data_IF_568890027629
#
_entry.id   IF_568890027629
#
_cell.length_a   1.000
_cell.length_b   1.000
_cell.length_c   1.000
_cell.angle_alpha   90.00
_cell.angle_beta   90.00
_cell.angle_gamma   90.00
#
_symmetry.space_group_name_H-M   'P 1'
#
loop_
_entity.id
_entity.type
_entity.pdbx_description
1 polymer ?
#
# COMPACT_ATOMS: atom_id res chain seq x y z
N UNK A 1 47.12 -13.35 0.52
CA UNK A 1 45.64 -13.20 0.24
C UNK A 1 44.97 -12.61 -1.44
N UNK A 2 44.69 -13.31 -2.29
CA UNK A 2 44.24 -12.55 -3.64
C UNK A 2 42.96 -11.82 -2.70
N UNK A 3 42.30 -10.59 -3.36
CA UNK A 3 41.07 -10.22 -3.10
C UNK A 3 40.14 -10.97 -3.75
N UNK A 4 38.75 -11.64 -3.02
CA UNK A 4 37.77 -11.79 -3.37
C UNK A 4 37.30 -10.94 -4.99
N UNK A 5 36.78 -11.28 -5.76
CA UNK A 5 36.46 -11.01 -6.57
C UNK A 5 34.60 -11.23 -6.70
N UNK A 6 33.94 -10.26 -7.42
CA UNK A 6 32.69 -10.21 -7.43
C UNK A 6 32.19 -11.29 -8.51
N UNK A 7 31.51 -12.54 -8.42
CA UNK A 7 31.28 -13.51 -9.72
C UNK A 7 29.75 -13.24 -10.59
N UNK A 8 28.84 -13.27 -9.17
CA UNK A 8 27.64 -12.87 -9.59
C UNK A 8 26.73 -11.78 -8.64
N UNK A 9 25.86 -10.83 -9.14
CA UNK A 9 25.04 -10.08 -8.82
C UNK A 9 23.63 -10.01 -9.04
N UNK A 10 23.06 -10.24 -7.39
CA UNK A 10 21.33 -10.52 -7.97
C UNK A 10 20.38 -9.65 -6.91
N UNK A 11 19.36 -9.37 -7.35
CA UNK A 11 18.78 -8.04 -6.78
C UNK A 11 17.56 -8.89 -6.86
N UNK A 12 16.76 -8.56 -5.56
CA UNK A 12 15.52 -9.42 -4.64
C UNK A 12 14.98 -8.18 -3.90
N UNK A 13 13.45 -8.07 -4.55
CA UNK A 13 12.20 -8.91 -5.23
C UNK A 13 12.82 -8.73 -6.95
N UNK A 14 12.77 -9.81 -7.39
CA UNK A 14 12.80 -9.50 -9.37
C UNK A 14 11.41 -9.28 -10.23
N UNK A 15 10.64 -8.96 -9.50
CA UNK A 15 9.25 -8.10 -9.92
C UNK A 15 8.83 -7.33 -8.80
N UNK A 16 8.57 -6.03 -8.95
CA UNK A 16 8.17 -5.15 -7.86
C UNK A 16 6.92 -4.58 -8.44
N UNK A 17 5.48 -5.04 -7.58
CA UNK A 17 4.35 -4.48 -8.30
C UNK A 17 4.41 -3.24 -7.24
N UNK A 18 4.25 -1.72 -7.40
CA UNK A 18 4.21 -0.38 -6.79
C UNK A 18 3.64 0.57 -7.06
N UNK A 19 2.67 1.04 -6.22
CA UNK A 19 1.60 2.17 -6.37
C UNK A 19 2.39 3.12 -6.33
N UNK A 20 1.72 3.77 -7.78
CA UNK A 20 2.07 5.37 -7.96
C UNK A 20 2.35 6.48 -6.97
N UNK A 21 3.54 6.70 -6.58
CA UNK A 21 4.15 7.22 -5.19
C UNK A 21 4.33 6.85 -4.14
N UNK A 22 4.58 5.52 -4.33
CA UNK A 22 5.11 4.92 -3.19
C UNK A 22 6.27 3.48 -2.92
N UNK A 23 7.09 3.18 -2.45
CA UNK A 23 8.23 2.83 -2.65
C UNK A 23 8.25 1.55 -2.07
N UNK A 24 9.60 0.72 -2.79
CA UNK A 24 9.73 -1.08 -2.23
C UNK A 24 11.12 -0.72 -2.29
N UNK A 25 12.00 -1.54 -0.92
CA UNK A 25 13.05 -1.54 -1.16
C UNK A 25 13.53 -2.95 -2.15
N UNK A 26 14.60 -2.67 -2.28
CA UNK A 26 15.61 -3.64 -3.63
C UNK A 26 17.00 -4.32 -2.28
N UNK A 27 16.92 -4.93 -2.64
CA UNK A 27 17.95 -5.62 -1.97
C UNK A 27 18.90 -6.46 -2.85
N UNK A 28 20.61 -5.84 -3.17
CA UNK A 28 21.31 -6.50 -3.87
C UNK A 28 22.43 -7.52 -3.11
N UNK A 29 22.79 -8.46 -3.47
CA UNK A 29 23.36 -9.82 -3.18
C UNK A 29 24.57 -9.82 -4.01
N UNK A 30 26.03 -9.81 -3.79
CA UNK A 30 26.87 -10.13 -4.57
C UNK A 30 27.13 -11.49 -3.94
N UNK A 31 27.84 -12.56 -4.97
CA UNK A 31 28.58 -13.74 -4.81
C UNK A 31 29.78 -13.20 -5.18
N UNK A 32 31.10 -13.83 -4.41
CA UNK A 32 32.26 -13.80 -4.52
C UNK A 32 33.04 -15.15 -4.69
N UNK A 33 34.46 -14.82 -5.58
CA UNK A 33 35.14 -16.25 -6.05
C UNK A 33 35.72 -16.91 -4.92
N UNK A 34 35.57 -16.43 -3.92
CA UNK A 34 35.83 -17.44 -2.47
C UNK A 34 34.99 -17.97 -1.86
N UNK A 35 33.46 -17.86 -2.76
CA UNK A 35 32.18 -18.69 -2.27
C UNK A 35 31.33 -17.93 -1.46
N UNK A 36 31.97 -16.77 -0.94
CA UNK A 36 31.48 -16.08 0.28
C UNK A 36 30.34 -15.36 -0.63
N UNK A 37 29.04 -14.79 0.36
CA UNK A 37 27.83 -13.64 -0.23
C UNK A 37 27.59 -12.75 0.53
N UNK A 38 27.50 -10.89 0.29
CA UNK A 38 27.57 -10.05 0.67
C UNK A 38 26.22 -9.37 0.34
N UNK A 39 25.21 -8.44 1.57
CA UNK A 39 24.67 -7.42 0.72
C UNK A 39 26.02 -6.14 0.35
N UNK A 40 25.21 -5.45 -1.00
CA UNK A 40 26.05 -4.88 -1.43
C UNK A 40 25.23 -3.56 -1.78
N UNK A 41 24.03 -3.36 -1.57
CA UNK A 41 22.53 -2.61 -2.11
C UNK A 41 23.59 -1.11 -1.99
N UNK A 42 24.38 -0.62 -1.31
CA UNK A 42 25.18 0.74 -0.66
C UNK A 42 26.45 0.73 -1.88
N UNK A 43 26.65 -0.19 -2.37
CA UNK A 43 28.11 -0.50 -3.03
C UNK A 43 27.72 -0.31 -4.71
N UNK A 44 26.19 -1.07 -5.21
CA UNK A 44 26.14 -1.11 -6.70
C UNK A 44 25.67 0.37 -7.01
N UNK A 45 25.72 0.50 -8.55
CA UNK A 45 24.87 1.39 -9.38
C UNK A 45 24.17 0.73 -9.51
N UNK A 46 22.77 1.62 -9.21
CA UNK A 46 21.09 0.91 -8.95
C UNK A 46 20.67 1.72 -10.61
N UNK A 47 20.44 1.16 -11.86
CA UNK A 47 19.96 2.18 -13.29
C UNK A 47 18.62 1.53 -13.31
N UNK A 48 17.92 2.52 -13.15
CA UNK A 48 16.31 2.23 -13.85
C UNK A 48 16.67 2.88 -15.48
N UNK A 49 15.61 1.54 -16.20
CA UNK A 49 15.30 2.08 -17.69
C UNK A 49 14.75 3.21 -17.86
N UNK A 50 13.78 3.57 -17.16
CA UNK A 50 12.65 4.48 -17.50
C UNK A 50 12.54 5.74 -16.11
N UNK A 51 13.80 6.52 -15.84
CA UNK A 51 13.70 7.30 -14.27
C UNK A 51 12.50 8.07 -14.11
N UNK A 52 11.33 7.91 -14.93
CA UNK A 52 10.51 9.12 -15.20
C UNK A 52 9.31 7.86 -14.55
N UNK A 53 9.53 6.71 -14.77
CA UNK A 53 8.15 5.68 -14.30
C UNK A 53 8.73 5.33 -13.17
N UNK A 54 10.56 5.42 -12.31
CA UNK A 54 10.83 4.65 -11.58
C UNK A 54 12.05 4.70 -11.65
N UNK A 55 12.48 5.55 -10.10
CA UNK A 55 13.78 5.43 -9.43
C UNK A 55 14.30 5.08 -8.54
N UNK A 56 15.46 5.01 -8.05
CA UNK A 56 16.15 4.08 -7.00
C UNK A 56 17.14 4.89 -6.52
N UNK A 57 17.25 5.01 -4.94
CA UNK A 57 18.49 6.03 -4.23
C UNK A 57 19.64 4.73 -4.47
N UNK A 58 20.80 5.52 -3.97
CA UNK A 58 21.73 4.85 -3.60
C UNK A 58 21.86 3.40 -2.41
N UNK A 59 20.87 3.33 -1.36
CA UNK A 59 20.58 2.39 -1.10
C UNK A 59 19.43 1.60 -1.43
N UNK A 60 19.26 1.44 -3.14
CA UNK A 60 17.97 0.66 -3.33
C UNK A 60 16.62 0.87 -2.80
N UNK A 61 16.33 1.87 -2.42
CA UNK A 61 15.25 2.49 -2.18
C UNK A 61 14.54 2.91 -3.26
N UNK A 62 13.59 1.94 -3.85
CA UNK A 62 13.10 1.87 -4.83
C UNK A 62 11.64 2.91 -4.58
N UNK A 63 11.08 4.38 -5.62
CA UNK A 63 9.95 4.54 -6.10
C UNK A 63 9.26 4.74 -7.26
N UNK A 64 7.74 4.68 -7.35
CA UNK A 64 6.84 4.44 -8.27
C UNK A 64 6.55 5.40 -8.58
N UNK A 65 6.88 6.38 -10.03
CA UNK A 65 6.74 7.90 -9.93
C UNK A 65 5.77 8.36 -11.21
N UNK A 66 5.82 7.20 -11.68
CA UNK A 66 4.63 7.55 -12.66
C UNK A 66 4.05 5.84 -13.51
N UNK A 67 2.40 6.09 -13.87
CA UNK A 67 2.04 4.66 -14.14
C UNK A 67 2.11 4.37 -15.23
N UNK A 68 3.11 3.12 -15.27
CA UNK A 68 3.55 2.21 -16.25
C UNK A 68 4.86 1.64 -15.90
N UNK A 69 5.01 0.41 -16.93
CA UNK A 69 6.14 -1.01 -16.83
C UNK A 69 7.41 -0.43 -16.86
N UNK A 70 8.42 -0.73 -15.83
CA UNK A 70 9.76 -0.32 -16.41
C UNK A 70 10.99 -1.44 -15.50
N UNK A 71 12.00 -1.01 -15.94
CA UNK A 71 12.86 -2.63 -15.60
C UNK A 71 13.96 -1.74 -14.37
N UNK A 72 14.69 -2.38 -13.61
CA UNK A 72 15.57 -1.84 -13.10
C UNK A 72 17.21 -2.99 -12.94
N UNK A 73 17.87 -2.53 -13.12
CA UNK A 73 19.45 -2.97 -12.91
C UNK A 73 20.34 -2.75 -11.77
N UNK A 74 20.64 -3.60 -11.86
CA UNK A 74 22.20 -2.89 -10.51
C UNK A 74 23.45 -3.67 -11.09
N UNK A 75 25.10 -2.73 -11.27
CA UNK A 75 26.15 -2.96 -11.44
C UNK A 75 27.04 -3.01 -10.05
N UNK A 76 28.03 -3.77 -10.41
CA UNK A 76 29.02 -3.87 -9.32
C UNK A 76 30.40 -4.64 -9.80
N UNK A 77 31.51 -4.12 -10.13
CA UNK A 77 32.77 -4.19 -10.62
C UNK A 77 32.85 -5.34 -11.67
N UNK A 78 31.79 -4.51 -12.83
CA UNK A 78 32.01 -5.34 -14.21
C UNK A 78 30.75 -6.41 -14.34
N UNK A 79 30.04 -7.19 -13.40
CA UNK A 79 28.54 -7.50 -13.06
C UNK A 79 27.52 -7.07 -13.11
N UNK A 80 26.97 -7.07 -13.34
CA UNK A 80 25.31 -6.73 -13.87
C UNK A 80 24.09 -7.89 -13.45
N UNK A 81 23.34 -7.02 -12.40
CA UNK A 81 22.23 -8.45 -11.97
C UNK A 81 21.53 -8.64 -12.76
N UNK A 82 20.39 -9.76 -12.15
CA UNK A 82 19.24 -9.82 -12.84
C UNK A 82 18.45 -8.75 -12.94
N UNK A 83 17.51 -8.98 -14.24
CA UNK A 83 16.71 -7.66 -14.20
C UNK A 83 15.47 -7.57 -13.35
N UNK A 84 15.06 -6.23 -12.86
CA UNK A 84 14.04 -6.31 -11.82
C UNK A 84 12.78 -5.75 -12.69
N UNK A 85 11.86 -6.71 -13.22
CA UNK A 85 10.13 -6.18 -13.92
C UNK A 85 9.68 -5.06 -12.41
N UNK A 86 9.61 -3.79 -12.87
CA UNK A 86 8.74 -2.95 -12.29
C UNK A 86 7.26 -2.42 -12.92
N UNK A 87 6.29 -3.04 -12.49
CA UNK A 87 4.66 -2.17 -12.46
C UNK A 87 4.56 -0.85 -11.63
N UNK A 88 4.54 -0.01 -12.13
CA UNK A 88 4.03 1.03 -11.35
C UNK A 88 2.68 1.23 -11.57
N UNK A 89 1.70 0.96 -10.67
CA UNK A 89 0.16 1.07 -11.03
C UNK A 89 -0.47 2.07 -10.28
N UNK A 90 -1.52 2.91 -10.82
CA UNK A 90 -2.64 3.18 -10.31
C UNK A 90 -3.59 2.91 -9.86
N UNK A 91 -4.63 3.02 -8.89
CA UNK A 91 -5.89 2.27 -8.39
C UNK A 91 -6.82 3.09 -9.76
N UNK A 92 -7.36 2.32 -10.91
CA UNK A 92 -7.99 2.60 -12.01
C UNK A 92 -9.70 2.49 -11.24
N UNK A 93 -9.92 1.52 -10.76
CA UNK A 93 -10.74 1.13 -9.89
C UNK A 93 -11.09 0.28 -8.65
N UNK A 94 -11.52 1.11 -7.49
CA UNK A 94 -11.72 0.58 -6.34
C UNK A 94 -12.70 -0.51 -6.02
N UNK A 95 -13.62 -0.56 -6.98
CA UNK A 95 -14.55 -1.88 -6.84
C UNK A 95 -13.89 -3.09 -7.75
N UNK A 96 -12.89 -3.39 -8.25
CA UNK A 96 -12.13 -4.10 -8.84
C UNK A 96 -11.26 -4.77 -7.89
N UNK A 97 -10.05 -5.36 -8.93
CA UNK A 97 -9.05 -6.14 -7.96
C UNK A 97 -7.80 -5.11 -7.44
N UNK A 98 -8.71 -3.99 -6.96
CA UNK A 98 -7.47 -3.08 -6.30
C UNK A 98 -7.86 -2.41 -5.13
N UNK A 99 -6.90 -1.82 -4.17
CA UNK A 99 -6.46 -1.18 -3.39
C UNK A 99 -5.94 0.43 -3.25
N UNK A 100 -6.99 1.36 -3.49
CA UNK A 100 -5.89 2.84 -3.59
C UNK A 100 -4.92 3.26 -2.63
N UNK A 101 -4.24 3.37 -2.43
CA UNK A 101 -2.90 3.44 -1.43
C UNK A 101 -2.57 4.83 -1.68
N UNK A 102 -3.24 5.94 -1.09
CA UNK A 102 -3.21 7.60 -1.54
C UNK A 102 -2.39 8.04 0.08
N UNK A 103 -1.20 8.55 -0.98
CA UNK A 103 -0.08 9.40 0.00
C UNK A 103 -1.20 11.24 0.02
N UNK A 104 -0.72 11.54 1.39
CA UNK A 104 -1.43 12.66 1.66
C UNK A 104 -0.20 13.93 1.59
N UNK A 105 1.14 13.18 1.10
CA UNK A 105 2.15 14.56 0.48
C UNK A 105 3.15 14.23 1.65
N UNK A 106 3.00 13.33 2.61
CA UNK A 106 3.85 13.97 3.68
C UNK A 106 4.46 11.97 4.12
N UNK A 107 4.41 11.12 3.18
CA UNK A 107 4.48 9.90 3.54
C UNK A 107 3.49 9.41 4.31
N UNK A 108 2.44 9.79 4.58
CA UNK A 108 1.09 9.26 5.29
C UNK A 108 0.00 8.71 4.00
N UNK A 109 -0.17 7.36 4.76
CA UNK A 109 -0.76 6.78 3.71
C UNK A 109 -1.95 6.24 4.11
N UNK A 110 -3.16 6.21 3.14
CA UNK A 110 -4.68 5.67 3.62
C UNK A 110 -4.91 4.65 2.56
N UNK A 111 -5.61 3.68 3.15
CA UNK A 111 -6.31 2.69 2.17
C UNK A 111 -8.08 3.33 1.74
N UNK A 112 -8.32 2.90 0.58
CA UNK A 112 -10.01 2.97 0.74
C UNK A 112 -10.41 1.23 1.35
N UNK A 113 -11.70 1.35 1.67
CA UNK A 113 -12.49 -0.36 1.94
C UNK A 113 -12.11 -0.91 1.15
N UNK A 114 -11.77 -1.89 1.03
CA UNK A 114 -11.17 -2.78 0.39
C UNK A 114 -12.40 -3.46 -0.38
N UNK A 115 -12.46 -3.69 -1.69
CA UNK A 115 -13.06 -4.61 -2.77
C UNK A 115 -13.07 -6.14 -2.08
N UNK A 116 -14.33 -6.83 -2.39
CA UNK A 116 -14.46 -8.29 -2.62
C UNK A 116 -13.17 -8.88 -3.08
N UNK A 117 -13.13 -8.82 -4.24
CA UNK A 117 -12.33 -9.42 -5.28
C UNK A 117 -10.60 -9.04 -5.08
N UNK A 118 -10.48 -7.27 -4.06
CA UNK A 118 -8.33 -7.31 -4.32
C UNK A 118 -8.77 -8.23 -2.81
N UNK A 119 -9.00 -8.14 -1.33
CA UNK A 119 -8.94 -9.00 -0.32
C UNK A 119 -8.78 -10.30 -0.27
N UNK A 120 -10.13 -11.08 -1.40
CA UNK A 120 -9.37 -12.60 -1.93
C UNK A 120 -8.69 -12.74 -2.54
N UNK A 121 -8.25 -12.09 -3.37
CA UNK A 121 -6.55 -12.06 -4.01
C UNK A 121 -5.89 -11.97 -2.94
N UNK A 122 -5.58 -11.21 -1.85
CA UNK A 122 -4.43 -11.24 -0.77
C UNK A 122 -4.72 -12.32 0.63
N UNK A 123 -5.69 -13.03 -0.30
CA UNK A 123 -5.45 -14.29 1.43
C UNK A 123 -6.67 -13.81 2.46
N UNK A 124 -7.83 -12.97 2.10
CA UNK A 124 -8.77 -12.66 2.95
C UNK A 124 -8.12 -12.04 4.00
N UNK A 125 -9.23 -11.45 4.90
CA UNK A 125 -9.38 -10.79 6.02
C UNK A 125 -10.67 -11.39 6.95
N UNK A 126 -11.25 -11.35 8.36
CA UNK A 126 -12.31 -11.37 9.02
C UNK A 126 -13.28 -10.28 8.46
N UNK A 127 -14.02 -10.73 8.53
CA UNK A 127 -14.83 -9.57 8.07
C UNK A 127 -16.65 -9.91 8.66
N UNK A 128 -17.64 -9.15 8.27
CA UNK A 128 -19.01 -9.20 8.47
C UNK A 128 -19.74 -9.35 7.52
N UNK A 129 -19.05 -9.87 5.86
CA UNK A 129 -19.93 -9.89 4.28
C UNK A 129 -19.48 -8.64 3.72
N UNK A 130 -20.57 -8.87 2.86
CA UNK A 130 -20.03 -7.56 1.55
C UNK A 130 -21.17 -6.63 1.17
N UNK A 131 -21.01 -5.44 0.87
CA UNK A 131 -22.20 -4.51 0.52
C UNK A 131 -21.37 -4.20 -1.04
N UNK A 132 -22.91 -3.97 -2.06
CA UNK A 132 -22.55 -3.89 -3.44
C UNK A 132 -22.55 -1.96 -3.49
N UNK A 133 -21.57 -1.53 -4.10
CA UNK A 133 -21.85 -0.04 -4.70
C UNK A 133 -22.24 0.09 -6.50
N UNK A 134 -22.80 0.89 -6.63
CA UNK A 134 -23.77 0.82 -7.66
C UNK A 134 -22.87 2.14 -8.80
N UNK A 135 -22.33 2.57 -8.46
CA UNK A 135 -21.77 3.61 -9.25
C UNK A 135 -22.29 5.23 -8.72
N UNK A 136 -22.85 5.44 -7.41
CA UNK A 136 -23.46 6.46 -6.97
C UNK A 136 -22.72 7.07 -5.61
N UNK A 137 -22.21 6.39 -4.84
CA UNK A 137 -21.99 6.77 -3.78
C UNK A 137 -20.25 5.83 -3.39
N UNK A 138 -20.02 5.42 -4.58
CA UNK A 138 -18.89 4.34 -4.43
C UNK A 138 -18.72 3.76 -5.96
N UNK A 139 -17.79 3.30 -6.70
CA UNK A 139 -17.49 2.42 -7.56
C UNK A 139 -18.39 1.81 -7.33
N UNK A 140 -18.74 1.19 -8.93
CA UNK A 140 -19.18 -0.76 -8.96
C UNK A 140 -18.80 -1.57 -8.68
N UNK A 141 -19.10 -1.84 -7.62
CA UNK A 141 -18.70 -3.46 -7.23
C UNK A 141 -18.88 -3.56 -5.52
N UNK A 142 -18.31 -4.90 -5.48
CA UNK A 142 -18.80 -5.40 -3.66
C UNK A 142 -17.45 -5.26 -3.39
N UNK A 143 -18.07 -5.00 -1.92
CA UNK A 143 -16.91 -3.90 -0.76
C UNK A 143 -16.71 -4.76 0.34
N UNK A 144 -15.71 -5.23 1.56
CA UNK A 144 -16.40 -5.76 2.59
C UNK A 144 -16.77 -4.89 3.74
N UNK A 145 -17.51 -5.70 4.21
CA UNK A 145 -17.73 -4.40 5.67
C UNK A 145 -17.51 -5.17 6.88
N UNK A 146 -17.73 -4.21 7.97
CA UNK A 146 -16.52 -4.84 9.04
C UNK A 146 -17.34 -4.35 10.46
N UNK A 147 -17.70 -5.31 11.10
CA UNK A 147 -17.45 -4.93 12.67
C UNK A 147 -16.21 -4.19 13.41
N UNK A 148 -16.39 -3.37 14.16
CA UNK A 148 -14.91 -2.44 14.85
C UNK A 148 -13.83 -3.95 14.72
N UNK A 149 -13.85 -4.68 15.45
CA UNK A 149 -12.78 -5.86 15.41
C UNK A 149 -12.02 -6.22 14.65
N UNK A 150 -12.83 -6.53 13.02
CA UNK A 150 -12.49 -6.80 11.94
C UNK A 150 -12.13 -5.98 11.22
N UNK A 151 -12.43 -4.54 11.46
CA UNK A 151 -11.79 -3.40 10.59
C UNK A 151 -10.57 -3.36 11.50
N UNK A 152 -10.12 -3.13 12.67
CA UNK A 152 -8.57 -3.19 13.10
C UNK A 152 -8.01 -4.49 12.43
N UNK A 153 -8.21 -5.71 12.43
CA UNK A 153 -7.52 -7.10 12.10
C UNK A 153 -7.36 -7.07 10.53
N UNK A 154 -8.10 -5.83 9.78
CA UNK A 154 -7.54 -5.60 8.36
C UNK A 154 -6.60 -5.15 8.15
N UNK A 155 -6.23 -4.20 9.46
CA UNK A 155 -4.60 -3.21 9.05
C UNK A 155 -3.68 -4.35 9.82
N UNK A 156 -4.03 -5.20 10.18
CA UNK A 156 -2.74 -6.38 10.91
C UNK A 156 -2.49 -7.12 9.62
N UNK A 157 -3.97 -7.37 8.91
CA UNK A 157 -3.89 -8.62 7.31
C UNK A 157 -2.95 -7.28 6.75
N UNK A 158 -2.83 -5.84 6.55
CA UNK A 158 -2.28 -5.47 5.28
C UNK A 158 -0.38 -5.29 5.97
N UNK A 159 -0.34 -5.61 7.70
CA UNK A 159 0.92 -5.47 7.95
C UNK A 159 1.59 -6.95 7.15
N UNK A 160 1.01 -7.72 7.91
CA UNK A 160 1.10 -9.13 7.32
C UNK A 160 1.71 -9.30 6.01
N UNK A 161 1.49 -8.68 5.41
CA UNK A 161 1.43 -8.97 3.58
C UNK A 161 2.32 -7.65 3.13
N UNK A 162 2.45 -7.00 3.99
CA UNK A 162 3.59 -5.49 3.89
C UNK A 162 2.72 -4.76 2.56
N UNK A 163 1.74 -4.54 2.50
CA UNK A 163 1.53 -3.64 1.49
C UNK A 163 1.89 -2.32 1.37
N UNK A 164 2.09 -2.10 0.43
CA UNK A 164 3.14 -0.84 0.17
C UNK A 164 4.62 -0.89 0.51
N UNK A 165 5.16 -2.01 0.69
CA UNK A 165 5.72 -1.88 1.96
C UNK A 165 6.16 -1.36 2.92
N UNK A 166 4.90 -1.51 3.67
CA UNK A 166 4.92 -1.11 5.05
C UNK A 166 4.15 -2.30 6.22
N UNK A 167 4.77 -2.49 7.27
CA UNK A 167 4.32 -2.88 8.21
C UNK A 167 3.91 -2.46 9.46
N UNK A 168 2.99 -1.38 9.68
CA UNK A 168 2.58 -0.52 10.58
C UNK A 168 1.38 0.17 10.41
N UNK A 169 0.59 -0.74 9.00
CA UNK A 169 -0.81 -0.03 9.34
C UNK A 169 -1.48 0.22 10.50
N UNK A 170 -2.33 0.87 10.88
CA UNK A 170 -3.33 0.79 12.06
C UNK A 170 -4.70 1.53 11.38
N UNK A 171 -6.11 1.39 11.91
CA UNK A 171 -6.90 1.40 11.66
C UNK A 171 -6.95 3.40 12.03
N UNK A 172 -7.41 4.10 10.78
CA UNK A 172 -7.31 5.49 10.87
C UNK A 172 -8.13 6.41 11.94
N UNK A 173 -7.29 7.22 12.48
CA UNK A 173 -8.05 8.38 13.66
C UNK A 173 -9.25 8.74 12.49
N UNK A 174 -10.33 9.01 14.07
CA UNK A 174 -11.24 10.42 13.35
C UNK A 174 -10.93 11.54 12.88
N UNK A 175 -9.79 12.36 13.47
CA UNK A 175 -9.04 13.30 12.99
C UNK A 175 -8.21 12.94 11.73
N UNK A 176 -7.40 11.83 11.62
CA UNK A 176 -6.90 11.51 10.11
C UNK A 176 -7.60 11.35 8.94
N UNK A 177 -9.19 11.18 9.24
CA UNK A 177 -10.27 10.82 8.06
C UNK A 177 -10.76 12.39 8.03
N UNK A 178 -10.81 12.70 9.07
CA UNK A 178 -12.16 14.25 9.09
C UNK A 178 -10.40 15.36 8.23
N UNK A 179 -9.25 15.18 8.27
CA UNK A 179 -8.33 16.08 7.61
C UNK A 179 -8.10 15.51 6.04
N UNK A 180 -8.60 13.81 6.20
CA UNK A 180 -8.43 13.92 4.80
C UNK A 180 -9.34 13.98 4.09
N UNK A 181 -10.92 14.38 4.19
CA UNK A 181 -12.24 14.79 3.93
C UNK A 181 -11.98 16.11 3.59
N UNK A 182 -11.30 16.87 4.42
CA UNK A 182 -11.65 18.20 4.66
C UNK A 182 -10.72 19.06 3.53
N UNK A 183 -9.49 18.19 3.10
CA UNK A 183 -8.10 18.56 2.26
C UNK A 183 -9.26 18.10 0.63
N UNK A 184 -9.83 17.19 0.76
CA UNK A 184 -10.24 16.31 -0.56
C UNK A 184 -11.84 16.14 -0.67
N UNK A 185 -12.58 16.67 -0.05
CA UNK A 185 -13.86 16.74 0.24
C UNK A 185 -14.09 15.24 0.01
N UNK A 186 -15.74 14.75 -1.02
CA UNK A 186 -16.16 13.54 -1.02
C UNK A 186 -14.85 12.71 -1.85
N UNK A 187 -14.93 11.85 -0.85
CA UNK A 187 -13.56 10.34 -1.31
C UNK A 187 -14.09 10.11 -2.45
N UNK A 188 -15.31 9.59 -2.76
CA UNK A 188 -15.50 9.24 -4.14
C UNK A 188 -15.17 9.99 -5.02
N UNK A 189 -15.89 11.19 -5.52
CA UNK A 189 -15.27 11.98 -6.34
C UNK A 189 -14.04 12.87 -6.49
N UNK A 190 -13.39 12.67 -4.69
CA UNK A 190 -11.86 12.52 -5.51
C UNK A 190 -10.63 11.34 -6.06
N UNK A 191 -11.44 10.45 -5.57
CA UNK A 191 -10.19 8.92 -5.44
C UNK A 191 -11.15 7.84 -6.09
N UNK A 192 -12.24 7.75 -5.94
CA UNK A 192 -12.97 6.87 -6.50
C UNK A 192 -12.86 5.69 -5.02
N UNK A 193 -13.07 5.96 -4.36
CA UNK A 193 -13.49 5.42 -2.95
C UNK A 193 -15.01 4.99 -2.56
N UNK A 194 -15.47 3.72 -1.83
CA UNK A 194 -16.86 3.34 -1.97
C UNK A 194 -16.70 4.39 -0.34
N UNK A 195 -18.05 5.20 -0.16
CA UNK A 195 -18.57 6.10 0.74
C UNK A 195 -19.87 6.18 1.08
N UNK A 196 -20.56 5.22 0.75
CA UNK A 196 -22.00 4.81 0.68
C UNK A 196 -22.18 4.60 2.36
N UNK A 197 -21.37 3.92 3.12
CA UNK A 197 -21.87 3.97 4.60
C UNK A 197 -20.52 4.72 4.93
N UNK A 198 -20.19 4.63 6.38
CA UNK A 198 -19.16 5.39 6.80
C UNK A 198 -18.51 4.37 7.28
N UNK A 199 -16.81 5.25 7.99
CA UNK A 199 -15.64 4.28 8.11
C UNK A 199 -15.79 4.33 9.69
N UNK A 200 -15.28 3.06 10.39
CA UNK A 200 -14.62 2.64 11.47
C UNK A 200 -13.36 3.90 11.46
N UNK A 201 -12.91 4.17 13.07
CA UNK A 201 -12.28 5.00 13.53
C UNK A 201 -11.73 4.62 14.46
N UNK A 202 -10.73 4.13 14.55
CA UNK A 202 -10.02 3.75 16.25
C UNK A 202 -9.39 4.65 17.37
N UNK A 203 -10.43 5.55 17.20
CA UNK A 203 -10.90 6.93 18.25
C UNK A 203 -11.72 6.84 18.96
N UNK A 204 -11.68 6.10 19.82
CA UNK A 204 -12.77 5.92 21.19
C UNK A 204 -13.49 6.73 21.56
N UNK A 205 -14.54 6.56 21.71
CA UNK A 205 -15.53 7.93 22.87
C UNK A 205 -16.67 7.17 23.37
N UNK A 206 -16.31 7.29 24.96
CA UNK A 206 -17.27 6.25 26.13
C UNK A 206 -17.42 4.81 25.16
N UNK A 207 -18.44 3.82 25.54
CA UNK A 207 -18.73 2.72 25.26
C UNK A 207 -17.93 2.13 24.16
N UNK A 208 -18.22 3.24 22.84
CA UNK A 208 -18.32 2.80 21.29
C UNK A 208 -16.75 3.74 20.86
N UNK A 209 -16.80 3.81 19.29
CA UNK A 209 -16.24 4.47 18.50
C UNK A 209 -16.67 5.11 17.46
N UNK A 210 -16.10 6.20 17.24
CA UNK A 210 -16.19 7.59 16.11
C UNK A 210 -16.10 6.75 15.12
N UNK A 211 -16.93 7.47 14.19
CA UNK A 211 -16.90 6.79 12.89
C UNK A 211 -16.94 7.97 12.14
N UNK A 212 -16.64 8.23 10.53
CA UNK A 212 -17.00 9.12 9.69
C UNK A 212 -17.57 8.61 8.42
N UNK A 213 -18.73 9.61 7.86
CA UNK A 213 -18.70 9.53 6.77
C UNK A 213 -17.84 10.33 5.79
N UNK A 214 -16.81 9.69 5.00
CA UNK A 214 -15.80 10.21 3.59
C UNK A 214 -16.70 10.73 3.16
N UNK A 215 -17.92 10.65 2.58
CA UNK A 215 -18.71 11.39 1.45
C UNK A 215 -19.38 13.13 1.85
N UNK A 216 -19.25 13.15 3.23
CA UNK A 216 -19.96 14.75 3.32
C UNK A 216 -19.59 14.73 4.56
N UNK A 217 -18.19 14.41 5.64
CA UNK A 217 -17.95 14.61 6.96
C UNK A 217 -18.29 14.42 8.04
N UNK A 218 -19.50 14.14 8.25
CA UNK A 218 -20.17 13.71 9.53
C UNK A 218 -19.48 12.78 10.31
N UNK A 219 -19.70 13.15 11.73
CA UNK A 219 -19.24 11.68 12.28
C UNK A 219 -19.81 11.58 13.08
N UNK A 220 -20.10 10.33 13.88
CA UNK A 220 -21.09 9.50 14.94
C UNK A 220 -20.58 8.70 16.00
N UNK A 221 -21.21 8.12 16.94
CA UNK A 221 -20.99 7.31 17.38
C UNK A 221 -21.24 5.65 17.58
N UNK A 222 -20.90 4.93 17.46
CA UNK A 222 -21.22 3.83 16.78
C UNK A 222 -20.51 2.64 18.08
N UNK A 223 -21.40 1.74 18.31
CA UNK A 223 -20.76 0.73 19.36
C UNK A 223 -19.94 -0.64 18.76
N UNK A 224 -19.33 -0.93 19.27
CA UNK A 224 -18.16 -2.15 18.44
C UNK A 224 -19.00 -3.19 17.26
N UNK A 225 -20.12 -4.00 18.07
CA UNK A 225 -20.37 -4.86 17.39
C UNK A 225 -22.41 -4.59 16.64
N UNK A 226 -22.46 -3.24 16.99
CA UNK A 226 -23.71 -2.74 16.70
C UNK A 226 -24.16 -2.19 15.30
N UNK A 227 -22.82 -2.15 13.93
CA UNK A 227 -22.75 -2.22 12.92
C UNK A 227 -21.72 -2.47 12.13
N UNK A 228 -21.91 -2.61 10.74
CA UNK A 228 -21.22 -3.07 9.70
C UNK A 228 -20.87 -1.75 9.23
N UNK A 229 -19.64 -0.92 9.33
CA UNK A 229 -18.96 -0.09 8.71
C UNK A 229 -18.08 -0.88 7.60
N UNK A 230 -17.49 0.69 7.01
CA UNK A 230 -16.26 0.35 6.15
C UNK A 230 -14.89 0.80 6.68
N UNK A 231 -13.98 0.36 6.28
CA UNK A 231 -12.74 0.78 7.23
C UNK A 231 -11.54 0.90 5.94
N UNK A 232 -10.51 2.21 6.86
CA UNK A 232 -8.96 2.50 6.19
C UNK A 232 -7.85 2.71 7.41
N UNK A 233 -7.53 1.51 6.81
CA UNK A 233 -5.94 1.71 7.32
C UNK A 233 -5.17 2.91 7.06
N UNK A 234 -4.93 3.42 8.00
CA UNK A 234 -3.40 4.46 7.73
C UNK A 234 -1.75 4.10 7.95
N UNK A 235 -1.24 4.32 7.19
CA UNK A 235 0.75 4.08 7.91
C UNK A 235 0.98 5.66 7.68
N UNK A 236 1.72 5.67 8.70
CA UNK A 236 2.66 6.76 8.81
C UNK A 236 3.85 6.57 8.81
N UNK A 237 5.10 7.64 8.30
CA UNK A 237 6.39 7.11 8.29
C UNK A 237 7.23 7.41 9.57
#
# INVERSE_FOLDING_TARGET
MTNAIVTSLTVTPSQVLVAKGQTQQLLATATYSDGTSSDVSRSVTWTPDEPQTATVTPTGLLSGDTVATTTVEAFLDGVTSNTVDVEVYACRSTGASCLDIFDTGSGKLFTNSPSKTFLDSRGGSTNKGFTQEIGTSGPTGDFYIFDWNNADSLCDTYNTKSIAGRTNWRLATVNELRGLFNTNGNMFTARGWAVRINYWTSTSRGPGYANISLRNGYSGLTMPSDDYLYASCVSVP
#
